data_IF_674912801376
#
_entry.id   IF_674912801376
#
_cell.length_a   1.000
_cell.length_b   1.000
_cell.length_c   1.000
_cell.angle_alpha   90.00
_cell.angle_beta   90.00
_cell.angle_gamma   90.00
#
_symmetry.space_group_name_H-M   'P 1'
#
loop_
_entity.id
_entity.type
_entity.pdbx_description
1 polymer ?
#
# COMPACT_ATOMS: atom_id res chain seq x y z
N UNK A 1 -7.62 -31.31 10.38
CA UNK A 1 -6.12 -30.81 9.65
C UNK A 1 -5.88 -30.10 10.90
N UNK A 2 -4.65 -31.40 11.11
CA UNK A 2 -4.22 -30.77 12.46
C UNK A 2 -3.11 -28.94 12.37
N UNK A 3 -3.42 -28.28 13.28
CA UNK A 3 -2.72 -26.77 13.29
C UNK A 3 -1.60 -26.48 12.93
N UNK A 4 -0.74 -27.57 12.89
CA UNK A 4 0.98 -27.87 13.31
C UNK A 4 0.84 -28.21 11.52
N UNK A 5 -0.02 -29.03 10.66
CA UNK A 5 0.18 -28.38 9.71
C UNK A 5 -0.42 -27.48 8.70
N UNK A 6 -1.36 -26.62 9.13
CA UNK A 6 -1.69 -25.42 8.59
C UNK A 6 -0.39 -24.16 8.92
N UNK A 7 0.13 -24.58 9.81
CA UNK A 7 0.99 -23.35 10.32
C UNK A 7 2.57 -24.01 9.27
N UNK A 8 3.04 -25.35 9.56
CA UNK A 8 3.86 -25.77 8.25
C UNK A 8 3.91 -25.09 6.91
N UNK A 9 2.26 -25.05 6.19
CA UNK A 9 2.11 -25.05 5.29
C UNK A 9 2.07 -22.93 4.50
N UNK A 10 1.60 -22.55 5.96
CA UNK A 10 1.78 -20.84 5.55
C UNK A 10 2.93 -20.40 6.15
N UNK A 11 3.85 -20.51 6.99
CA UNK A 11 4.72 -20.34 7.56
C UNK A 11 5.50 -19.34 6.83
N UNK A 12 6.10 -19.31 5.84
CA UNK A 12 6.52 -18.47 4.75
C UNK A 12 5.91 -17.74 4.41
N UNK A 13 4.32 -18.12 3.93
CA UNK A 13 3.45 -16.62 3.52
C UNK A 13 3.42 -16.25 4.78
N UNK A 14 3.61 -16.41 5.63
CA UNK A 14 2.87 -15.68 6.90
C UNK A 14 4.63 -14.88 7.12
N UNK A 15 5.52 -15.32 7.10
CA UNK A 15 6.77 -14.58 7.33
C UNK A 15 7.28 -13.62 6.06
N UNK A 16 6.71 -13.72 4.83
CA UNK A 16 6.92 -12.84 3.95
C UNK A 16 6.79 -11.48 4.15
N UNK A 17 5.55 -11.34 4.56
CA UNK A 17 5.69 -9.69 4.73
C UNK A 17 6.64 -9.08 5.86
N UNK A 18 6.78 -10.08 6.85
CA UNK A 18 8.02 -9.30 7.76
C UNK A 18 9.52 -9.31 6.74
N UNK A 19 9.85 -10.27 6.73
CA UNK A 19 11.39 -10.03 5.81
C UNK A 19 10.77 -9.17 4.78
N UNK A 20 10.31 -9.15 3.58
CA UNK A 20 10.02 -7.89 3.16
C UNK A 20 9.73 -6.38 3.75
N UNK A 21 9.54 -6.42 4.74
CA UNK A 21 9.76 -5.01 5.49
C UNK A 21 11.27 -4.90 6.00
N UNK A 22 11.49 -6.11 6.33
CA UNK A 22 13.34 -5.63 6.89
C UNK A 22 14.28 -5.23 5.52
N UNK A 23 14.14 -6.07 4.16
CA UNK A 23 14.28 -5.74 3.43
C UNK A 23 14.10 -4.30 2.87
N UNK A 24 12.82 -3.94 2.72
CA UNK A 24 12.23 -2.30 2.69
C UNK A 24 12.92 -1.10 3.76
N UNK A 25 13.19 -1.47 5.33
CA UNK A 25 13.53 -0.56 6.03
C UNK A 25 15.13 -0.66 5.97
N UNK A 26 16.21 -1.79 5.48
CA UNK A 26 17.41 -1.89 4.99
C UNK A 26 17.05 -1.13 3.64
N UNK A 27 16.41 -0.73 2.94
CA UNK A 27 16.32 0.13 1.75
C UNK A 27 16.29 1.55 1.98
N UNK A 28 15.06 2.15 2.75
CA UNK A 28 15.40 3.31 3.62
C UNK A 28 16.77 3.51 4.21
N UNK A 29 17.01 3.00 5.14
CA UNK A 29 18.45 3.29 5.55
C UNK A 29 19.33 3.16 4.34
N UNK A 30 19.99 2.80 3.19
CA UNK A 30 21.06 2.80 2.14
C UNK A 30 20.26 4.18 1.71
N UNK A 31 19.33 4.67 1.35
CA UNK A 31 18.64 5.79 0.93
C UNK A 31 18.74 7.18 1.44
N UNK A 32 18.92 6.88 2.87
CA UNK A 32 19.21 8.05 3.92
C UNK A 32 20.60 8.36 4.07
N UNK A 33 21.57 7.19 4.06
CA UNK A 33 22.84 7.46 4.48
C UNK A 33 23.18 7.67 2.90
N UNK A 34 23.08 7.23 1.58
CA UNK A 34 24.02 7.47 0.75
C UNK A 34 23.18 8.61 -0.05
N UNK A 35 22.14 9.53 0.37
CA UNK A 35 21.75 10.54 -0.56
C UNK A 35 21.97 11.64 -0.21
N UNK A 36 22.14 12.74 -0.84
CA UNK A 36 21.71 14.07 -0.18
C UNK A 36 20.69 14.49 -0.02
N UNK A 37 20.47 15.59 1.26
CA UNK A 37 18.91 15.89 1.55
C UNK A 37 17.91 16.52 0.11
N UNK A 38 18.53 16.93 -0.86
CA UNK A 38 17.61 17.22 -1.85
C UNK A 38 17.06 16.34 -2.83
N UNK A 39 18.59 15.19 -3.15
CA UNK A 39 17.97 13.49 -3.76
C UNK A 39 17.21 13.10 -3.08
N UNK A 40 17.09 12.46 -1.57
CA UNK A 40 16.23 11.95 -0.62
C UNK A 40 15.24 12.44 -0.62
N UNK A 41 14.90 13.88 -0.76
CA UNK A 41 13.49 14.75 -1.41
C UNK A 41 13.02 14.05 -2.73
N UNK A 42 13.88 13.86 -3.59
CA UNK A 42 13.79 13.29 -5.18
C UNK A 42 12.74 11.84 -5.16
N UNK A 43 13.82 11.26 -4.54
CA UNK A 43 13.49 9.65 -4.10
C UNK A 43 12.39 9.34 -3.61
N UNK A 44 11.93 9.74 -2.57
CA UNK A 44 10.69 10.69 -1.64
C UNK A 44 9.40 10.77 -2.56
N UNK A 45 9.71 11.42 -3.44
CA UNK A 45 8.79 11.72 -4.80
C UNK A 45 8.78 10.43 -5.28
N UNK A 46 9.21 9.81 -6.15
CA UNK A 46 10.02 8.85 -7.00
C UNK A 46 8.80 7.37 -6.92
N UNK A 47 9.26 7.22 -4.96
CA UNK A 47 8.62 6.08 -4.10
C UNK A 47 6.58 6.62 -4.23
N UNK A 48 6.66 7.93 -4.15
CA UNK A 48 4.92 7.98 -4.08
C UNK A 48 4.27 7.90 -5.46
N UNK A 49 5.09 8.36 -6.31
CA UNK A 49 4.79 8.33 -7.95
C UNK A 49 4.17 7.07 -8.37
N UNK A 50 5.53 6.12 -7.85
CA UNK A 50 5.66 4.56 -8.17
C UNK A 50 4.05 3.67 -7.48
N UNK A 51 4.17 4.29 -6.05
CA UNK A 51 2.96 3.93 -5.37
C UNK A 51 1.05 3.97 -6.03
N UNK A 52 1.70 5.42 -6.40
CA UNK A 52 0.08 5.75 -7.06
C UNK A 52 0.32 4.98 -8.27
N UNK A 53 1.17 4.74 -9.17
CA UNK A 53 1.40 3.81 -10.19
C UNK A 53 0.82 2.81 -10.13
N UNK A 54 1.25 1.58 -9.00
CA UNK A 54 1.28 0.37 -8.93
C UNK A 54 0.01 0.24 -9.00
N UNK A 55 -1.12 1.17 -7.91
CA UNK A 55 -2.16 1.03 -7.49
C UNK A 55 -3.03 1.43 -8.80
N UNK A 56 -2.86 2.31 -9.47
CA UNK A 56 -3.81 2.57 -10.77
C UNK A 56 -3.84 1.37 -11.64
N UNK A 57 -2.36 1.09 -11.76
CA UNK A 57 -2.01 -0.22 -12.24
C UNK A 57 -2.98 -1.64 -12.17
N UNK A 58 -3.40 -1.93 -10.96
CA UNK A 58 -4.23 -2.86 -10.28
C UNK A 58 -5.20 -1.98 -10.79
N UNK A 59 -5.96 -1.22 -10.37
CA UNK A 59 -7.23 -0.92 -10.51
C UNK A 59 -8.53 -1.55 -9.54
N UNK A 60 -7.96 -2.63 -8.65
CA UNK A 60 -8.84 -3.55 -8.56
C UNK A 60 -9.13 -4.78 -9.25
N UNK A 61 -8.84 -4.53 -10.15
CA UNK A 61 -8.67 -6.12 -10.83
C UNK A 61 -7.95 -7.20 -10.22
N UNK A 62 -7.03 -7.12 -9.83
CA UNK A 62 -6.80 -8.16 -9.27
C UNK A 62 -7.76 -9.53 -7.97
N UNK A 63 -8.52 -8.07 -7.15
CA UNK A 63 -10.41 -8.77 -6.79
C UNK A 63 -10.69 -9.07 -7.26
N UNK A 64 -11.07 -8.21 -8.63
CA UNK A 64 -12.11 -8.95 -9.11
C UNK A 64 -11.78 -10.37 -10.12
N UNK A 65 -10.54 -10.46 -10.43
CA UNK A 65 -10.35 -11.84 -10.64
C UNK A 65 -10.20 -13.03 -9.69
N UNK A 66 -9.88 -12.61 -8.40
CA UNK A 66 -10.14 -13.72 -7.51
C UNK A 66 -11.82 -13.73 -7.50
N UNK A 67 -12.16 -13.13 -7.19
CA UNK A 67 -14.02 -13.03 -7.39
C UNK A 67 -14.59 -13.77 -8.13
N UNK A 68 -14.15 -13.58 -9.89
CA UNK A 68 -14.59 -14.41 -10.70
C UNK A 68 -14.18 -15.64 -10.45
N UNK A 69 -12.71 -16.10 -10.05
CA UNK A 69 -12.19 -17.48 -9.75
C UNK A 69 -11.86 -18.21 -11.42
N UNK A 70 -12.52 -18.24 -11.89
CA UNK A 70 -12.04 -18.57 -13.50
C UNK A 70 -12.69 -17.63 -14.66
N UNK A 71 -11.71 -17.04 -15.42
CA UNK A 71 -12.49 -16.43 -16.30
C UNK A 71 -11.70 -16.86 -18.28
N UNK A 72 -12.24 -16.49 -19.31
CA UNK A 72 -12.19 -17.42 -20.60
C UNK A 72 -10.79 -16.08 -20.67
N UNK A 73 -9.45 -16.78 -21.41
CA UNK A 73 -8.58 -15.72 -21.57
C UNK A 73 -8.72 -14.72 -22.61
N UNK A 74 -9.41 -14.75 -23.46
CA UNK A 74 -9.90 -13.57 -23.72
C UNK A 74 -10.41 -11.93 -23.09
N UNK A 75 -11.33 -12.85 -22.16
CA UNK A 75 -12.21 -11.67 -21.06
C UNK A 75 -10.84 -11.01 -20.17
N UNK A 76 -9.85 -11.59 -19.85
CA UNK A 76 -8.51 -11.14 -18.74
C UNK A 76 -7.56 -10.43 -19.78
N UNK A 77 -7.81 -11.05 -20.90
CA UNK A 77 -6.71 -9.85 -22.01
C UNK A 77 -7.77 -8.64 -22.16
N UNK A 78 -8.37 -8.81 -22.40
CA UNK A 78 -9.32 -7.19 -22.73
C UNK A 78 -9.47 -6.40 -21.31
N UNK A 79 -9.40 -6.67 -19.91
CA UNK A 79 -9.03 -6.23 -19.01
C UNK A 79 -8.02 -5.54 -18.67
N UNK A 80 -7.15 -6.51 -19.18
CA UNK A 80 -5.32 -6.04 -18.97
C UNK A 80 -5.17 -4.65 -20.09
N UNK A 81 -5.76 -5.13 -20.79
CA UNK A 81 -6.01 -3.96 -22.30
C UNK A 81 -6.43 -2.53 -21.96
N UNK A 82 -8.01 -2.83 -21.07
CA UNK A 82 -8.38 -1.37 -20.48
C UNK A 82 -7.34 -0.99 -19.13
N UNK A 83 -6.94 -1.81 -18.40
CA UNK A 83 -5.54 -1.74 -16.85
C UNK A 83 -4.72 -0.46 -17.54
N UNK A 84 -4.17 -1.27 -18.50
CA UNK A 84 -2.95 -0.43 -19.69
C UNK A 84 -3.08 0.57 -19.86
N UNK A 85 -4.38 0.55 -20.72
CA UNK A 85 -4.98 2.28 -21.16
C UNK A 85 -5.31 3.30 -20.49
N UNK A 86 -5.82 2.43 -19.10
CA UNK A 86 -5.60 3.80 -17.77
C UNK A 86 -4.29 3.96 -16.88
N UNK A 87 -3.91 2.91 -16.95
CA UNK A 87 -1.81 3.39 -16.69
C UNK A 87 -1.44 4.59 -17.46
N UNK A 88 -1.30 4.00 -18.86
CA UNK A 88 -0.78 5.21 -19.55
C UNK A 88 -1.61 6.48 -19.71
N UNK A 89 -2.78 6.35 -19.67
CA UNK A 89 -3.24 8.04 -19.40
C UNK A 89 -2.72 8.45 -18.03
N UNK A 90 -2.68 7.78 -16.69
CA UNK A 90 -2.53 7.98 -15.65
C UNK A 90 -0.79 8.61 -15.71
N UNK A 91 0.44 7.96 -16.49
CA UNK A 91 1.63 7.89 -16.81
C UNK A 91 1.68 9.94 -17.46
N UNK A 92 0.56 9.91 -17.84
CA UNK A 92 0.74 11.22 -18.70
C UNK A 92 0.35 12.35 -17.81
N UNK A 93 -0.48 12.12 -17.11
CA UNK A 93 -0.90 13.07 -15.98
C UNK A 93 0.60 13.17 -15.10
N UNK A 94 0.76 12.50 -14.24
CA UNK A 94 1.89 11.94 -13.26
C UNK A 94 2.70 12.54 -14.56
N UNK A 95 3.23 12.40 -15.17
CA UNK A 95 4.29 13.02 -16.18
C UNK A 95 4.68 14.00 -15.83
N UNK A 96 3.71 15.42 -15.29
CA UNK A 96 4.19 16.87 -15.06
C UNK A 96 4.91 16.78 -13.79
N UNK A 97 4.63 15.86 -13.06
CA UNK A 97 4.98 15.71 -11.59
C UNK A 97 6.94 15.08 -11.38
N UNK A 98 7.21 14.20 -12.39
CA UNK A 98 8.18 13.51 -12.46
C UNK A 98 9.44 14.77 -12.35
N UNK A 99 10.32 14.73 -12.04
CA UNK A 99 11.45 15.39 -11.53
C UNK A 99 12.53 15.37 -12.84
N UNK A 100 13.16 14.32 -13.44
CA UNK A 100 13.38 13.94 -14.76
C UNK A 100 13.05 13.43 -15.52
N UNK A 101 12.53 13.72 -16.98
CA UNK A 101 11.97 13.61 -17.91
C UNK A 101 12.53 12.14 -18.18
N UNK A 102 13.75 11.58 -18.46
CA UNK A 102 14.72 10.80 -18.31
C UNK A 102 13.65 9.41 -17.85
N UNK A 103 13.43 9.42 -16.34
CA UNK A 103 12.66 8.56 -15.62
C UNK A 103 11.47 7.74 -15.93
N UNK A 104 10.65 8.64 -16.94
CA UNK A 104 9.54 8.15 -17.65
C UNK A 104 9.99 6.67 -18.28
N UNK A 105 10.70 6.09 -18.87
CA UNK A 105 10.97 4.93 -19.63
C UNK A 105 10.72 4.03 -18.21
N UNK A 106 10.89 4.49 -17.15
CA UNK A 106 11.08 3.53 -15.83
C UNK A 106 9.59 3.11 -15.42
N UNK A 107 8.80 4.43 -15.22
CA UNK A 107 7.66 4.35 -14.78
C UNK A 107 6.82 3.26 -15.45
N UNK A 108 6.92 3.75 -17.31
CA UNK A 108 6.25 2.68 -17.92
C UNK A 108 6.68 1.32 -17.60
N UNK A 109 7.77 1.02 -17.48
CA UNK A 109 8.36 -0.17 -17.20
C UNK A 109 7.37 -0.85 -15.90
N UNK A 110 7.58 0.02 -14.94
CA UNK A 110 6.65 -0.35 -13.72
C UNK A 110 5.10 -0.12 -13.80
N UNK A 111 4.57 0.41 -14.33
CA UNK A 111 3.43 -0.07 -14.84
C UNK A 111 2.78 -0.89 -15.66
N UNK A 112 3.53 -1.11 -16.92
CA UNK A 112 3.73 -2.52 -17.45
C UNK A 112 3.24 -3.94 -17.04
N UNK A 113 4.53 -3.73 -16.02
CA UNK A 113 5.16 -5.59 -15.54
C UNK A 113 4.16 -5.11 -14.35
N UNK A 114 3.43 -4.60 -13.75
CA UNK A 114 1.98 -4.77 -12.47
C UNK A 114 0.91 -4.89 -12.96
N UNK A 115 0.58 -4.27 -14.15
CA UNK A 115 -0.40 -4.88 -15.10
C UNK A 115 -0.83 -6.62 -15.68
N UNK A 116 0.32 -6.58 -16.40
CA UNK A 116 0.36 -7.71 -17.33
C UNK A 116 0.16 -8.97 -16.30
N UNK A 117 0.91 -9.40 -15.04
CA UNK A 117 0.50 -10.44 -14.26
C UNK A 117 -0.70 -10.54 -13.41
N UNK A 118 -1.43 -9.63 -13.22
CA UNK A 118 -2.38 -9.69 -12.29
C UNK A 118 -3.49 -10.61 -11.95
N UNK A 119 -3.73 -11.12 -13.54
CA UNK A 119 -4.24 -12.61 -12.89
C UNK A 119 -3.66 -13.65 -12.77
N UNK A 120 -2.62 -13.77 -12.99
CA UNK A 120 -1.45 -14.65 -12.58
C UNK A 120 -1.34 -14.73 -11.29
N UNK A 121 -1.15 -14.11 -10.46
CA UNK A 121 -0.97 -13.45 -9.07
C UNK A 121 -2.66 -13.76 -8.59
N UNK A 122 -3.50 -13.87 -8.97
CA UNK A 122 -4.92 -14.01 -8.76
C UNK A 122 -5.32 -15.95 -9.11
N UNK A 123 -5.09 -15.87 -9.76
CA UNK A 123 -4.94 -17.52 -9.80
C UNK A 123 -4.47 -18.33 -8.99
N UNK A 124 -2.62 -17.69 -8.50
CA UNK A 124 -2.68 -18.36 -8.05
C UNK A 124 -2.66 -18.19 -5.93
N UNK A 125 -3.28 -17.28 -6.09
CA UNK A 125 -4.03 -17.10 -4.66
C UNK A 125 -5.23 -17.81 -4.52
N UNK A 126 -6.45 -18.33 -5.67
CA UNK A 126 -7.66 -19.02 -5.60
C UNK A 126 -6.76 -20.76 -5.60
N UNK A 127 -5.77 -20.54 -6.11
CA UNK A 127 -5.59 -22.11 -6.05
C UNK A 127 -4.55 -21.95 -4.72
N UNK A 128 -4.66 -21.23 -3.87
CA UNK A 128 -3.95 -21.34 -2.83
C UNK A 128 -2.16 -21.78 -2.50
N UNK A 129 -1.75 -21.52 -3.90
CA UNK A 129 -0.53 -21.78 -3.90
C UNK A 129 0.43 -20.62 -3.25
N UNK A 130 0.32 -20.42 -2.35
CA UNK A 130 0.87 -19.22 -1.26
C UNK A 130 2.19 -18.71 -1.13
N UNK A 131 3.04 -20.43 -1.02
CA UNK A 131 4.71 -20.22 -1.09
C UNK A 131 5.40 -19.46 -2.39
N UNK A 132 4.44 -19.69 -3.47
CA UNK A 132 5.05 -19.17 -4.50
C UNK A 132 4.83 -17.58 -4.72
N UNK A 133 3.84 -17.20 -4.83
CA UNK A 133 3.31 -16.01 -4.30
C UNK A 133 4.97 -15.20 -3.29
N UNK A 134 4.55 -15.59 -1.71
CA UNK A 134 5.58 -15.23 -1.09
C UNK A 134 7.40 -15.20 -1.53
N UNK A 135 7.30 -16.70 -2.17
CA UNK A 135 8.96 -16.51 -2.99
C UNK A 135 9.29 -15.62 -4.02
N UNK A 136 8.08 -15.12 -4.85
CA UNK A 136 8.32 -14.11 -5.72
C UNK A 136 8.35 -12.83 -5.19
N UNK A 137 7.44 -12.41 -4.32
CA UNK A 137 7.43 -11.29 -3.42
C UNK A 137 8.99 -10.69 -3.01
N UNK A 138 9.15 -11.74 -2.20
CA UNK A 138 10.81 -11.54 -1.35
C UNK A 138 11.78 -11.75 -2.28
N UNK A 139 11.27 -12.23 -3.45
CA UNK A 139 12.86 -12.35 -4.59
C UNK A 139 13.09 -10.93 -5.30
N UNK A 140 11.86 -10.36 -5.88
CA UNK A 140 11.16 -9.06 -6.46
C UNK A 140 11.61 -7.90 -5.06
N UNK A 141 11.46 -7.98 -3.61
CA UNK A 141 11.97 -6.56 -2.31
C UNK A 141 13.62 -7.04 -2.58
N UNK A 142 14.17 -8.38 -2.88
CA UNK A 142 15.35 -8.65 -2.87
C UNK A 142 16.20 -7.61 -3.70
N UNK A 143 16.35 -8.31 -4.60
CA UNK A 143 16.40 -7.67 -5.98
C UNK A 143 16.70 -6.33 -6.10
N UNK A 144 14.96 -5.38 -5.56
CA UNK A 144 14.82 -4.13 -5.38
C UNK A 144 15.93 -3.16 -4.63
N UNK A 145 16.50 -3.87 -3.46
CA UNK A 145 17.43 -3.52 -2.54
C UNK A 145 18.75 -3.83 -3.38
N UNK A 146 19.53 -4.80 -3.85
CA UNK A 146 20.73 -5.10 -4.54
C UNK A 146 20.54 -4.07 -5.79
N UNK A 147 19.42 -3.82 -7.05
CA UNK A 147 19.87 -3.03 -7.76
C UNK A 147 20.05 -1.80 -7.34
N UNK A 148 18.98 -1.06 -6.00
CA UNK A 148 19.21 0.25 -5.79
C UNK A 148 20.84 0.62 -4.89
N UNK A 149 21.13 -0.41 -4.06
CA UNK A 149 22.44 -0.51 -3.81
C UNK A 149 23.99 -0.49 -5.16
N UNK A 150 23.30 -0.97 -6.56
CA UNK A 150 24.30 -1.08 -6.98
C UNK A 150 24.31 0.40 -8.07
N UNK A 151 23.01 0.73 -7.55
CA UNK A 151 22.73 1.88 -8.76
C UNK A 151 23.64 3.16 -8.44
N UNK A 152 23.34 3.05 -6.79
CA UNK A 152 23.76 4.53 -6.02
C UNK A 152 25.56 4.00 -5.65
N UNK A 153 25.84 3.39 -5.51
CA UNK A 153 27.06 2.87 -5.30
C UNK A 153 27.81 3.04 -6.48
N UNK A 154 27.55 1.86 -7.37
CA UNK A 154 28.51 1.81 -8.88
C UNK A 154 28.51 2.91 -9.95
N UNK A 155 27.04 3.09 -9.82
CA UNK A 155 26.83 4.04 -11.24
C UNK A 155 26.60 5.59 -10.78
N UNK A 156 26.63 6.03 -9.34
CA UNK A 156 26.02 7.18 -8.79
C UNK A 156 24.93 8.20 -9.32
N UNK A 157 23.96 6.97 -9.41
CA UNK A 157 22.51 7.87 -10.23
C UNK A 157 22.20 7.61 -8.15
N UNK A 158 21.19 8.97 -8.15
CA UNK A 158 21.09 9.94 -7.31
C UNK A 158 19.43 9.55 -7.18
N UNK A 159 18.37 10.02 -6.81
CA UNK A 159 17.26 10.14 -6.45
C UNK A 159 16.43 8.97 -7.48
N UNK A 160 16.64 9.13 -9.15
CA UNK A 160 16.20 8.17 -9.98
C UNK A 160 16.92 7.14 -9.94
N UNK A 161 17.82 6.65 -8.88
CA UNK A 161 17.98 4.94 -8.41
C UNK A 161 16.68 4.18 -8.12
N UNK A 162 15.55 4.78 -7.29
CA UNK A 162 14.70 4.56 -7.16
C UNK A 162 13.49 3.58 -8.08
N UNK A 163 13.81 5.12 -9.46
CA UNK A 163 12.56 4.02 -10.63
C UNK A 163 13.16 3.14 -11.19
N UNK A 164 14.55 2.96 -11.15
CA UNK A 164 15.27 1.96 -11.51
C UNK A 164 15.03 0.80 -10.95
N UNK A 165 15.47 1.03 -9.63
CA UNK A 165 15.61 -0.14 -9.14
C UNK A 165 13.98 -0.82 -8.58
N UNK A 166 12.47 -0.12 -8.96
CA UNK A 166 11.39 -0.70 -8.73
C UNK A 166 10.80 -1.33 -10.30
N UNK A 167 11.25 -0.58 -11.17
CA UNK A 167 11.27 -0.89 -13.01
C UNK A 167 12.15 -2.60 -12.69
N UNK A 168 13.42 -2.77 -12.56
CA UNK A 168 13.97 -4.10 -12.64
C UNK A 168 13.24 -4.90 -11.83
N UNK A 169 12.85 -4.42 -9.91
CA UNK A 169 12.06 -5.82 -9.29
C UNK A 169 10.94 -6.01 -9.91
N UNK A 170 10.06 -5.51 -10.63
CA UNK A 170 8.81 -5.65 -10.97
C UNK A 170 8.82 -6.29 -12.26
N UNK A 171 10.02 -6.35 -13.17
CA UNK A 171 9.99 -6.75 -14.01
C UNK A 171 10.77 -8.33 -13.99
N UNK A 172 11.00 -8.44 -12.81
CA UNK A 172 11.75 -9.92 -11.85
C UNK A 172 10.43 -10.55 -12.02
N UNK A 173 9.64 -9.51 -10.77
CA UNK A 173 8.17 -9.80 -10.29
C UNK A 173 7.15 -10.62 -11.89
N UNK A 174 6.90 -10.09 -13.03
CA UNK A 174 6.21 -9.89 -13.98
C UNK A 174 6.92 -11.61 -14.21
N UNK A 175 8.57 -11.75 -14.60
CA UNK A 175 9.07 -12.90 -15.47
C UNK A 175 8.97 -14.28 -14.49
N UNK A 176 9.24 -13.90 -13.20
CA UNK A 176 8.52 -15.30 -11.90
C UNK A 176 6.95 -15.91 -12.37
N UNK A 177 6.06 -14.59 -12.78
CA UNK A 177 4.73 -15.20 -12.09
C UNK A 177 4.44 -15.76 -13.08
N UNK A 178 5.04 -15.04 -14.66
CA UNK A 178 4.49 -15.76 -15.90
C UNK A 178 5.16 -17.02 -16.04
N UNK A 179 6.12 -17.18 -15.30
CA UNK A 179 7.07 -18.94 -15.58
C UNK A 179 6.28 -19.65 -14.25
N UNK A 180 6.20 -19.17 -13.19
CA UNK A 180 5.39 -20.30 -12.47
C UNK A 180 3.84 -20.63 -12.87
N UNK A 181 3.52 -19.77 -13.55
CA UNK A 181 1.77 -19.85 -14.38
C UNK A 181 1.85 -20.70 -15.28
N UNK A 182 2.76 -21.09 -16.10
CA UNK A 182 2.93 -21.63 -17.22
C UNK A 182 3.11 -23.75 -16.45
N UNK A 183 4.32 -23.37 -15.47
CA UNK A 183 4.59 -24.66 -14.71
C UNK A 183 3.38 -25.61 -14.39
N UNK A 184 2.35 -24.30 -13.76
CA UNK A 184 1.14 -25.06 -13.01
C UNK A 184 -0.28 -25.38 -14.20
N UNK A 185 0.22 -25.13 -15.29
CA UNK A 185 -0.94 -25.31 -16.39
C UNK A 185 -2.46 -24.40 -16.05
N UNK A 186 -1.54 -23.00 -15.64
CA UNK A 186 -3.48 -22.33 -14.73
C UNK A 186 -4.01 -21.84 -15.86
N UNK A 187 -4.15 -22.23 -16.96
CA UNK A 187 -5.04 -22.03 -18.32
C UNK A 187 -5.41 -22.93 -18.38
N UNK A 188 -5.66 -23.99 -18.40
CA UNK A 188 -6.56 -25.60 -18.79
C UNK A 188 -8.13 -25.39 -19.27
N UNK A 189 -8.19 -24.36 -18.86
CA UNK A 189 -10.17 -24.25 -18.87
C UNK A 189 -10.38 -22.98 -20.13
N UNK A 190 -9.51 -23.13 -21.17
CA UNK A 190 -9.50 -22.28 -22.41
C UNK A 190 -11.09 -22.41 -23.31
N UNK A 191 -11.77 -23.47 -23.01
CA UNK A 191 -12.94 -23.83 -23.33
C UNK A 191 -14.15 -23.27 -22.41
N UNK A 192 -14.19 -22.51 -21.67
CA UNK A 192 -15.23 -21.19 -21.01
C UNK A 192 -15.64 -20.72 -22.51
N UNK A 193 -17.32 -20.62 -22.43
CA UNK A 193 -17.82 -19.44 -23.72
C UNK A 193 -17.38 -18.42 -22.95
N UNK A 194 -16.97 -17.60 -24.30
CA UNK A 194 -16.55 -16.14 -24.06
C UNK A 194 -17.65 -15.52 -23.97
N UNK A 195 -17.56 -14.21 -23.28
CA UNK A 195 -18.65 -13.15 -23.12
C UNK A 195 -18.47 -12.21 -24.22
N UNK A 196 -19.64 -11.44 -24.46
CA UNK A 196 -19.91 -10.34 -24.80
C UNK A 196 -18.71 -9.01 -24.36
N UNK A 197 -17.82 -8.15 -25.59
CA UNK A 197 -16.77 -7.10 -24.55
C UNK A 197 -17.57 -6.55 -23.17
N UNK A 198 -18.56 -5.97 -23.89
CA UNK A 198 -19.23 -4.92 -23.12
C UNK A 198 -20.39 -5.06 -22.15
N UNK A 199 -20.24 -6.85 -21.77
CA UNK A 199 -20.94 -7.61 -21.05
C UNK A 199 -19.88 -8.00 -19.43
N UNK A 200 -18.64 -7.93 -20.19
CA UNK A 200 -17.50 -7.93 -19.50
C UNK A 200 -17.10 -6.88 -18.77
N UNK A 201 -17.05 -5.97 -19.40
CA UNK A 201 -16.43 -4.29 -19.00
C UNK A 201 -17.48 -4.35 -18.05
N UNK A 202 -18.84 -4.41 -18.44
CA UNK A 202 -19.72 -3.86 -17.76
C UNK A 202 -19.76 -4.90 -16.23
N UNK A 203 -19.12 -5.44 -16.47
CA UNK A 203 -19.32 -6.33 -14.87
C UNK A 203 -18.02 -6.54 -14.19
N UNK A 204 -17.07 -6.45 -14.86
CA UNK A 204 -15.96 -5.49 -14.28
C UNK A 204 -15.99 -4.10 -13.93
N UNK A 205 -16.28 -3.27 -14.16
CA UNK A 205 -16.65 -1.67 -14.54
C UNK A 205 -18.03 -1.65 -12.67
N UNK A 206 -18.83 -2.59 -12.85
CA UNK A 206 -19.45 -2.97 -11.64
C UNK A 206 -18.82 -3.01 -10.00
N UNK A 207 -17.81 -4.13 -10.06
CA UNK A 207 -17.88 -4.73 -9.40
C UNK A 207 -16.44 -3.58 -8.52
N UNK A 208 -15.61 -2.76 -9.60
CA UNK A 208 -14.26 -2.26 -9.22
C UNK A 208 -14.72 -0.69 -8.82
N UNK A 209 -15.43 -0.42 -9.28
CA UNK A 209 -15.97 1.30 -9.44
C UNK A 209 -16.00 1.64 -7.77
N UNK A 210 -16.37 0.96 -7.11
CA UNK A 210 -16.12 1.80 -5.55
C UNK A 210 -14.89 1.45 -4.77
N UNK A 211 -14.44 0.30 -5.57
CA UNK A 211 -13.02 -0.07 -4.88
C UNK A 211 -12.05 0.92 -5.16
N UNK A 212 -11.81 0.84 -6.74
CA UNK A 212 -11.15 2.47 -6.80
C UNK A 212 -11.15 3.44 -6.60
N UNK A 213 -12.45 3.96 -6.94
CA UNK A 213 -12.86 5.54 -5.96
C UNK A 213 -12.29 5.18 -4.27
N UNK A 214 -13.00 3.91 -3.34
CA UNK A 214 -12.27 3.90 -2.12
C UNK A 214 -10.86 3.72 -2.14
N UNK A 215 -9.91 3.27 -2.52
CA UNK A 215 -8.73 3.31 -2.87
C UNK A 215 -7.98 4.50 -3.34
N UNK A 216 -8.50 5.06 -4.43
CA UNK A 216 -7.67 6.27 -4.90
C UNK A 216 -7.81 7.80 -3.66
N UNK A 217 -9.04 8.01 -3.15
CA UNK A 217 -8.93 8.23 -2.16
C UNK A 217 -8.33 8.05 -0.47
N UNK A 218 -7.86 6.98 -0.33
CA UNK A 218 -6.92 6.04 0.62
C UNK A 218 -5.61 6.59 0.28
N UNK A 219 -5.27 6.46 -1.09
CA UNK A 219 -3.79 7.14 -1.46
C UNK A 219 -3.83 8.23 -1.71
N UNK A 220 -4.39 8.70 -2.01
CA UNK A 220 -4.68 10.94 -2.51
C UNK A 220 -4.16 10.92 -0.69
N UNK A 221 -4.64 10.78 0.61
CA UNK A 221 -4.85 11.42 1.82
C UNK A 221 -3.43 10.58 2.31
N UNK A 222 -2.86 9.62 1.69
CA UNK A 222 -1.59 9.35 2.21
C UNK A 222 -0.14 9.27 1.60
N UNK A 223 -0.34 10.02 0.54
CA UNK A 223 0.94 10.04 -0.71
C UNK A 223 0.62 12.01 -0.97
N UNK A 224 -0.51 12.81 -1.10
CA UNK A 224 -0.62 14.12 -1.00
C UNK A 224 -0.02 14.82 -0.72
N UNK A 225 0.56 14.27 0.56
CA UNK A 225 0.96 15.17 1.61
C UNK A 225 2.63 15.56 1.12
N UNK A 226 3.38 14.60 0.45
CA UNK A 226 5.02 14.48 0.35
C UNK A 226 4.88 15.85 -1.13
N UNK A 227 3.79 16.05 -1.92
CA UNK A 227 3.61 16.49 -3.29
C UNK A 227 3.37 18.29 -2.22
N UNK A 228 2.60 18.61 -1.32
CA UNK A 228 2.54 19.73 -0.27
C UNK A 228 3.82 20.23 0.15
N UNK A 229 3.97 19.17 0.94
CA UNK A 229 5.87 19.71 1.49
C UNK A 229 6.72 20.00 0.23
N UNK A 230 6.82 19.31 -0.67
CA UNK A 230 7.62 19.37 -1.64
C UNK A 230 7.43 20.39 -2.72
N UNK A 231 6.43 21.21 -2.69
CA UNK A 231 5.62 22.67 -3.31
C UNK A 231 6.37 24.14 -2.67
N UNK A 232 5.43 23.81 -0.91
CA UNK A 232 5.81 24.72 -0.55
C UNK A 232 6.95 24.69 0.28
N UNK A 233 7.59 23.54 0.82
CA UNK A 233 8.80 23.52 1.76
C UNK A 233 10.36 22.95 1.27
N UNK A 234 10.20 22.74 0.24
CA UNK A 234 11.43 22.47 -0.55
C UNK A 234 12.10 20.77 0.03
N UNK A 235 13.05 20.30 -1.20
CA UNK A 235 13.36 18.91 -1.16
C UNK A 235 14.31 18.40 0.23
N UNK A 236 14.86 19.68 0.44
CA UNK A 236 15.46 18.97 1.97
C UNK A 236 14.42 18.13 2.88
N UNK A 237 13.01 19.12 3.25
CA UNK A 237 12.41 19.13 4.03
C UNK A 237 11.56 17.64 3.26
N UNK A 238 11.03 17.87 2.24
CA UNK A 238 10.32 16.46 2.11
C UNK A 238 11.24 15.02 2.04
N UNK A 239 12.74 15.33 1.80
CA UNK A 239 13.86 14.44 2.50
C UNK A 239 13.56 13.70 3.53
N UNK A 240 13.76 14.80 4.71
CA UNK A 240 13.70 14.19 5.96
C UNK A 240 12.03 13.72 6.24
N UNK A 241 11.25 14.35 6.13
CA UNK A 241 9.86 13.84 5.97
C UNK A 241 9.56 12.60 5.88
N UNK A 242 9.98 12.32 4.47
CA UNK A 242 9.51 10.91 3.91
C UNK A 242 10.11 9.95 4.49
N UNK A 243 11.79 10.15 4.95
CA UNK A 243 12.37 9.60 5.34
C UNK A 243 11.71 8.22 6.65
N UNK A 244 11.08 9.61 7.48
CA UNK A 244 10.59 9.32 8.57
C UNK A 244 8.74 8.72 8.64
N UNK A 245 8.02 9.48 7.48
CA UNK A 245 7.15 8.63 6.98
C UNK A 245 7.25 7.29 6.73
N UNK A 246 8.08 6.95 5.72
CA UNK A 246 8.24 5.66 4.94
C UNK A 246 8.67 4.93 6.02
N UNK A 247 9.91 4.78 7.07
CA UNK A 247 10.01 4.31 8.59
C UNK A 247 8.85 3.90 9.22
N UNK A 248 8.24 4.91 9.43
CA UNK A 248 7.16 4.33 10.43
C UNK A 248 5.70 3.95 9.82
N UNK A 249 5.46 3.99 8.66
CA UNK A 249 4.92 3.29 7.86
C UNK A 249 5.22 1.95 7.49
N UNK A 250 6.21 1.39 7.51
CA UNK A 250 6.79 0.04 7.01
C UNK A 250 6.09 -0.43 8.46
N UNK A 251 6.10 -0.52 9.65
CA UNK A 251 6.00 -0.75 10.71
C UNK A 251 4.39 -1.23 10.72
N UNK A 252 3.68 -0.33 10.25
CA UNK A 252 2.22 -0.27 9.76
C UNK A 252 1.75 -1.56 9.37
N UNK A 253 2.82 -1.06 7.29
CA UNK A 253 2.74 -2.41 7.02
C UNK A 253 2.58 -3.67 7.01
N UNK A 254 3.63 -4.20 8.29
CA UNK A 254 3.98 -5.44 8.46
C UNK A 254 2.73 -6.09 9.33
N UNK A 255 2.25 -5.14 10.50
CA UNK A 255 1.19 -5.55 11.05
C UNK A 255 -0.30 -5.58 10.62
N UNK A 256 -0.51 -4.86 9.77
CA UNK A 256 -2.17 -4.16 9.08
C UNK A 256 -2.27 -5.49 8.72
N UNK A 257 -1.35 -6.06 7.59
CA UNK A 257 -2.11 -7.39 6.68
C UNK A 257 -2.49 -8.45 7.69
N UNK A 258 -1.54 -8.94 8.58
CA UNK A 258 -1.76 -10.07 9.18
C UNK A 258 -3.07 -9.68 10.22
N UNK A 259 -3.27 -8.71 11.14
CA UNK A 259 -4.38 -8.46 11.64
C UNK A 259 -5.67 -8.32 10.69
N UNK A 260 -5.99 -7.54 9.65
CA UNK A 260 -6.73 -7.74 8.76
C UNK A 260 -6.87 -9.09 8.33
N UNK A 261 -6.17 -9.78 7.65
CA UNK A 261 -6.17 -11.23 7.19
C UNK A 261 -6.84 -12.29 8.27
N UNK A 262 -6.17 -12.10 9.54
CA UNK A 262 -6.94 -13.18 10.22
C UNK A 262 -8.42 -12.42 10.60
N UNK A 263 -8.79 -11.65 10.94
CA UNK A 263 -10.00 -11.11 11.07
C UNK A 263 -11.14 -11.24 10.36
N UNK A 264 -10.73 -10.89 8.55
CA UNK A 264 -11.18 -11.40 7.75
C UNK A 264 -11.78 -12.67 7.38
N UNK A 265 -10.76 -13.85 7.40
CA UNK A 265 -10.50 -15.16 7.54
C UNK A 265 -11.57 -16.10 8.85
N UNK A 266 -11.76 -15.03 9.96
CA UNK A 266 -12.38 -15.92 11.06
C UNK A 266 -14.09 -15.25 10.64
N UNK A 267 -13.78 -13.91 10.41
CA UNK A 267 -15.49 -13.09 9.98
C UNK A 267 -16.14 -13.58 9.27
N UNK A 268 -15.80 -14.51 7.83
CA UNK A 268 -16.64 -14.85 6.85
C UNK A 268 -17.16 -16.32 7.13
N UNK A 269 -16.52 -17.13 8.19
CA UNK A 269 -16.62 -18.58 8.89
C UNK A 269 -17.15 -18.32 9.78
N UNK A 270 -17.88 -17.29 10.57
CA UNK A 270 -18.58 -17.74 11.78
C UNK A 270 -20.16 -16.96 11.22
N UNK A 271 -20.96 -17.37 12.89
CA UNK A 271 -22.37 -16.68 12.47
C UNK A 271 -22.07 -15.54 13.09
N UNK A 272 -23.36 -14.04 12.58
CA UNK A 272 -22.94 -13.05 12.76
C UNK A 272 -23.34 -12.48 14.07
N UNK A 273 -24.09 -13.12 14.99
CA UNK A 273 -24.31 -12.97 16.32
C UNK A 273 -22.85 -13.41 17.03
N UNK A 274 -21.67 -14.05 16.16
CA UNK A 274 -20.15 -14.17 17.09
C UNK A 274 -19.28 -12.90 16.35
N UNK A 275 -19.58 -12.19 15.52
CA UNK A 275 -19.11 -11.57 14.89
C UNK A 275 -18.39 -10.30 16.28
N UNK A 276 -18.96 -9.83 16.90
CA UNK A 276 -19.03 -8.59 17.79
C UNK A 276 -18.27 -8.99 19.22
N UNK A 277 -18.21 -10.19 19.66
CA UNK A 277 -17.43 -10.82 20.63
C UNK A 277 -16.04 -10.80 20.27
N UNK A 278 -15.94 -11.41 19.28
CA UNK A 278 -14.61 -11.48 18.65
C UNK A 278 -13.91 -10.07 17.62
N UNK A 279 -14.67 -9.48 17.09
CA UNK A 279 -14.50 -8.00 17.52
C UNK A 279 -13.31 -7.47 18.09
N UNK A 280 -14.05 -7.44 19.33
CA UNK A 280 -13.89 -6.92 20.37
C UNK A 280 -12.63 -7.28 21.26
N UNK A 281 -12.64 -8.52 21.24
CA UNK A 281 -10.59 -9.13 21.49
C UNK A 281 -10.02 -9.15 20.40
N UNK A 282 -10.32 -9.47 19.26
CA UNK A 282 -9.02 -8.35 18.20
C UNK A 282 -8.65 -7.27 18.28
N UNK A 283 -9.99 -6.18 18.30
CA UNK A 283 -9.47 -5.07 18.50
C UNK A 283 -8.69 -4.54 19.82
N UNK A 284 -8.94 -5.06 20.62
CA UNK A 284 -8.02 -4.79 22.48
C UNK A 284 -7.10 -5.49 22.02
N UNK A 285 -6.44 -6.46 21.55
CA UNK A 285 -4.98 -6.47 20.79
C UNK A 285 -4.51 -5.61 20.24
N UNK A 286 -5.24 -5.47 19.04
CA UNK A 286 -4.80 -4.30 18.18
C UNK A 286 -4.19 -2.98 18.70
N UNK A 287 -5.00 -2.63 19.53
CA UNK A 287 -4.93 -1.55 20.62
C UNK A 287 -3.65 -1.73 21.47
N UNK A 288 -3.87 -2.47 22.50
CA UNK A 288 -2.00 -3.15 23.09
C UNK A 288 -1.04 -2.90 22.03
N UNK A 289 -0.98 -3.73 21.11
CA UNK A 289 0.14 -3.78 20.03
C UNK A 289 0.71 -2.54 19.62
N UNK A 290 -0.56 -1.75 18.68
CA UNK A 290 -0.32 -0.22 17.87
C UNK A 290 0.40 0.50 19.27
N UNK A 291 -0.01 0.55 20.64
CA UNK A 291 0.55 1.34 21.69
C UNK A 291 1.94 1.35 21.81
N UNK A 292 2.09 0.08 21.93
CA UNK A 292 3.60 -0.95 22.13
C UNK A 292 4.37 -0.10 21.39
N UNK A 293 3.97 -0.70 19.84
CA UNK A 293 4.86 -0.84 18.59
C UNK A 293 5.17 0.95 18.44
N UNK A 294 4.42 1.70 18.11
CA UNK A 294 4.25 3.13 18.07
C UNK A 294 4.88 3.85 19.44
N UNK A 295 5.07 3.15 20.61
CA UNK A 295 5.06 4.15 21.76
C UNK A 295 7.03 3.84 21.39
N UNK A 296 6.97 2.80 21.26
CA UNK A 296 8.29 2.39 21.41
C UNK A 296 9.17 3.29 20.36
N UNK A 297 8.87 3.19 19.17
CA UNK A 297 8.92 4.19 17.93
C UNK A 297 9.08 5.05 18.37
N UNK A 298 8.79 5.90 18.96
CA UNK A 298 8.27 7.54 19.24
C UNK A 298 9.46 7.60 20.01
N UNK A 299 9.79 7.11 20.80
CA UNK A 299 11.19 6.85 21.75
C UNK A 299 12.01 6.66 21.31
N UNK A 300 12.54 5.98 20.54
CA UNK A 300 13.97 5.26 20.02
C UNK A 300 13.98 5.77 17.99
N UNK A 301 12.51 6.46 17.41
CA UNK A 301 12.77 6.25 16.05
C UNK A 301 13.55 8.01 15.68
N UNK A 302 13.16 9.05 16.97
CA UNK A 302 14.82 10.04 15.99
C UNK A 302 15.85 9.35 16.39
N UNK A 303 16.20 9.01 17.46
CA UNK A 303 17.29 8.52 17.60
C UNK A 303 17.95 7.37 16.31
N UNK A 304 17.37 6.72 15.97
CA UNK A 304 17.70 5.64 14.73
C UNK A 304 17.81 6.85 13.38
N UNK A 305 16.74 7.51 13.63
CA UNK A 305 17.11 8.43 11.92
C UNK A 305 18.25 9.10 12.31
N UNK A 306 18.54 9.86 13.55
CA UNK A 306 19.87 10.24 13.30
C UNK A 306 20.91 9.54 13.64
N UNK A 307 21.39 8.34 13.96
CA UNK A 307 22.48 7.42 13.76
C UNK A 307 22.50 7.21 12.16
N UNK A 308 21.32 6.99 11.36
CA UNK A 308 21.39 7.11 9.89
C UNK A 308 22.27 8.78 9.26
N UNK A 309 21.67 9.33 9.53
CA UNK A 309 21.73 10.97 9.26
C UNK A 309 21.86 12.16 10.30
N UNK A 310 23.11 11.84 10.95
CA UNK A 310 23.36 13.31 11.89
C UNK A 310 23.27 14.73 11.58
N UNK A 311 23.41 14.68 10.67
CA UNK A 311 23.33 16.46 10.02
C UNK A 311 22.04 16.67 9.69
N UNK A 312 20.78 15.77 9.99
CA UNK A 312 19.58 16.27 9.72
C UNK A 312 18.85 16.73 10.62
N UNK A 313 18.91 17.25 11.61
CA UNK A 313 18.29 18.01 12.71
C UNK A 313 16.61 18.51 12.75
N UNK A 314 16.39 19.11 11.59
CA UNK A 314 15.34 19.64 11.95
C UNK A 314 14.17 19.38 11.49
N UNK A 315 13.25 18.91 12.36
CA UNK A 315 11.79 18.49 12.81
C UNK A 315 11.35 16.97 12.90
N UNK A 316 12.81 15.79 12.80
CA UNK A 316 12.76 14.40 12.75
C UNK A 316 11.76 14.06 14.02
N UNK A 317 12.07 14.74 15.17
CA UNK A 317 11.20 14.59 16.44
C UNK A 317 9.51 14.62 16.05
N UNK A 318 9.66 16.10 15.62
CA UNK A 318 8.36 16.08 15.44
C UNK A 318 7.19 15.24 14.14
N UNK A 319 8.23 14.66 13.00
CA UNK A 319 7.68 13.68 12.30
C UNK A 319 7.16 12.80 12.56
N UNK A 320 8.60 12.14 13.39
CA UNK A 320 8.58 10.49 14.14
C UNK A 320 7.06 11.05 15.17
N UNK A 321 7.18 11.80 15.56
CA UNK A 321 5.77 11.81 16.93
C UNK A 321 4.71 11.50 16.16
N UNK A 322 4.54 12.64 15.38
CA UNK A 322 3.35 13.09 14.28
C UNK A 322 2.96 11.72 13.91
N UNK A 323 3.99 11.06 13.10
CA UNK A 323 3.50 9.75 12.12
C UNK A 323 3.27 8.35 13.48
N UNK A 324 3.94 9.07 14.62
CA UNK A 324 3.81 7.41 15.56
C UNK A 324 2.23 7.51 15.80
N UNK A 325 1.33 8.79 16.06
CA UNK A 325 0.32 9.14 16.61
C UNK A 325 -0.44 8.52 15.22
N UNK A 326 -0.31 8.85 13.88
CA UNK A 326 -1.13 8.51 12.57
C UNK A 326 -1.27 7.05 12.39
N UNK A 327 0.35 6.44 12.54
CA UNK A 327 0.08 4.67 13.13
C UNK A 327 -0.94 4.11 14.16
N UNK A 328 -0.47 4.72 15.07
CA UNK A 328 -1.21 4.30 15.65
C UNK A 328 -2.99 4.28 15.48
N UNK A 329 -3.46 5.31 15.33
CA UNK A 329 -5.13 5.89 14.27
C UNK A 329 -5.47 4.98 13.19
N UNK A 330 -4.65 4.43 12.35
CA UNK A 330 -4.80 4.00 11.39
C UNK A 330 -4.56 2.39 11.65
N UNK A 331 -3.80 2.06 12.60
CA UNK A 331 -4.00 0.67 13.49
C UNK A 331 -4.97 0.38 13.60
N UNK A 332 -5.84 0.92 14.53
CA UNK A 332 -6.73 1.01 15.03
C UNK A 332 -8.43 1.21 13.96
N UNK A 333 -8.27 1.55 13.16
CA UNK A 333 -8.99 1.61 11.89
C UNK A 333 -9.22 0.08 11.15
N UNK A 334 -7.94 -0.10 10.92
CA UNK A 334 -8.03 -1.71 9.79
C UNK A 334 -8.60 -2.60 9.99
N UNK A 335 -9.07 -3.15 11.54
CA UNK A 335 -9.98 -4.14 12.20
C UNK A 335 -11.66 -3.67 11.50
N UNK A 336 -11.93 -2.61 11.51
CA UNK A 336 -13.06 -1.72 11.79
C UNK A 336 -13.35 -1.82 10.52
N UNK A 337 -12.75 -1.64 8.83
CA UNK A 337 -12.79 -1.57 7.44
C UNK A 337 -12.74 -3.15 7.25
N UNK A 338 -12.05 -3.49 7.82
CA UNK A 338 -11.67 -5.56 7.34
C UNK A 338 -13.09 -6.15 7.84
N UNK A 339 -14.06 -5.69 8.78
CA UNK A 339 -15.24 -6.32 9.01
C UNK A 339 -16.00 -5.74 7.91
N UNK A 340 -16.16 -4.32 7.43
CA UNK A 340 -16.71 -3.69 6.45
C UNK A 340 -16.14 -4.91 5.35
N UNK A 341 -15.41 -5.08 5.28
CA UNK A 341 -14.93 -5.92 3.72
C UNK A 341 -15.18 -7.41 3.78
N UNK A 342 -14.85 -8.22 5.28
CA UNK A 342 -16.07 -9.47 5.28
C UNK A 342 -16.89 -9.50 5.45
N UNK A 343 -18.15 -8.45 5.43
CA UNK A 343 -19.58 -8.76 5.49
C UNK A 343 -20.17 -7.77 3.80
N UNK A 344 -18.83 -7.83 3.48
CA UNK A 344 -19.57 -7.05 1.62
C UNK A 344 -20.27 -5.49 1.74
N UNK A 345 -20.14 -4.97 3.36
CA UNK A 345 -20.40 -3.52 3.90
C UNK A 345 -19.02 -2.46 2.79
N UNK A 346 -18.97 -2.19 1.81
CA UNK A 346 -17.80 -2.08 0.88
C UNK A 346 -17.85 -0.28 0.86
N UNK A 347 -19.20 -0.30 0.95
CA UNK A 347 -19.71 0.94 0.71
C UNK A 347 -19.30 2.21 2.23
N UNK A 348 -19.10 1.68 3.09
CA UNK A 348 -18.73 2.05 4.83
C UNK A 348 -17.53 2.25 4.82
N UNK A 349 -16.73 1.29 3.99
CA UNK A 349 -15.24 1.56 3.56
C UNK A 349 -15.12 3.28 2.76
N UNK A 350 -15.57 2.63 1.78
CA UNK A 350 -15.50 4.23 0.77
C UNK A 350 -16.27 5.79 1.36
N UNK A 351 -17.13 5.81 2.49
CA UNK A 351 -17.53 6.74 3.11
C UNK A 351 -16.43 7.45 4.25
N UNK A 352 -15.45 6.06 4.71
CA UNK A 352 -14.27 6.55 5.83
C UNK A 352 -13.64 6.72 4.66
N UNK A 353 -13.37 6.45 3.62
CA UNK A 353 -12.00 7.20 3.11
C UNK A 353 -12.25 8.95 2.36
N UNK A 354 -14.11 8.72 1.93
CA UNK A 354 -14.47 10.49 2.03
C UNK A 354 -14.10 10.97 3.09
N UNK A 355 -14.74 10.27 4.06
CA UNK A 355 -14.34 11.55 5.22
C UNK A 355 -12.92 11.94 5.62
N UNK A 356 -12.18 10.99 5.29
CA UNK A 356 -10.32 11.23 5.20
C UNK A 356 -10.04 12.10 4.75
N UNK A 357 -10.25 11.83 3.26
CA UNK A 357 -9.50 13.46 2.07
C UNK A 357 -10.39 14.75 2.48
N UNK A 358 -11.87 14.48 2.85
CA UNK A 358 -12.57 15.65 3.02
C UNK A 358 -11.89 16.47 4.29
N UNK A 359 -11.39 15.57 5.31
CA UNK A 359 -11.06 16.56 6.76
C UNK A 359 -9.91 16.39 6.10
N UNK A 360 -8.98 15.95 5.65
CA UNK A 360 -7.33 16.26 5.28
C UNK A 360 -7.56 17.39 4.62
N UNK A 361 -8.17 17.79 3.43
CA UNK A 361 -8.25 19.38 2.46
C UNK A 361 -8.35 20.28 3.62
N UNK A 362 -9.61 19.97 4.50
CA UNK A 362 -10.47 21.07 5.10
C UNK A 362 -8.96 21.40 5.88
N UNK A 363 -8.25 20.76 7.22
CA UNK A 363 -7.59 20.85 8.02
C UNK A 363 -6.52 22.01 7.31
N UNK A 364 -6.12 20.78 5.91
CA UNK A 364 -4.55 21.45 5.66
C UNK A 364 -4.95 22.78 4.88
N UNK A 365 -6.08 23.16 4.65
CA UNK A 365 -6.54 24.82 4.09
C UNK A 365 -6.34 25.43 5.45
N UNK A 366 -6.81 24.76 6.69
CA UNK A 366 -7.08 25.29 7.75
C UNK A 366 -5.85 26.03 8.37
N UNK A 367 -5.22 24.61 8.45
CA UNK A 367 -3.60 25.06 9.48
C UNK A 367 -2.49 25.70 8.80
N UNK A 368 -3.03 25.90 7.57
CA UNK A 368 -1.64 26.33 6.53
C UNK A 368 -1.27 28.12 6.73
N UNK A 369 -2.32 28.47 7.29
CA UNK A 369 -2.74 29.74 7.62
C UNK A 369 -2.12 30.20 8.87
N UNK A 370 -2.04 29.37 9.66
CA UNK A 370 -0.87 29.86 11.23
C UNK A 370 -0.03 28.64 11.62
N UNK A 371 0.59 28.31 10.25
CA UNK A 371 1.91 27.65 10.58
C UNK A 371 3.00 27.72 9.61
N UNK A 372 3.73 28.34 10.12
CA UNK A 372 4.73 28.94 9.12
C UNK A 372 5.50 27.93 8.55
N UNK A 373 5.84 26.73 9.68
CA UNK A 373 6.32 25.36 8.91
C UNK A 373 4.99 24.45 8.16
N UNK A 374 5.02 24.44 6.73
CA UNK A 374 3.93 23.51 6.11
C UNK A 374 4.13 21.97 6.27
N UNK A 375 5.00 21.77 6.78
CA UNK A 375 5.47 20.32 6.98
C UNK A 375 4.95 19.75 8.57
N UNK A 376 4.64 20.62 9.54
CA UNK A 376 4.13 20.58 10.69
C UNK A 376 2.36 20.63 10.42
N UNK A 377 2.13 21.78 9.80
CA UNK A 377 0.90 21.82 9.43
C UNK A 377 0.14 20.52 8.91
N UNK A 378 0.94 20.01 7.87
CA UNK A 378 0.55 18.94 7.19
C UNK A 378 0.33 17.71 8.15
N UNK A 379 1.11 17.38 9.13
CA UNK A 379 1.50 16.07 10.43
C UNK A 379 -0.08 16.23 11.38
N UNK A 380 0.02 17.79 11.81
CA UNK A 380 -1.47 17.94 12.16
C UNK A 380 -2.90 17.83 11.78
N UNK A 381 -3.06 18.41 10.61
CA UNK A 381 -3.91 17.70 9.35
C UNK A 381 -4.02 15.95 9.19
N UNK A 382 -3.21 15.40 8.95
CA UNK A 382 -3.18 13.96 9.34
C UNK A 382 -3.70 13.74 10.54
N UNK A 383 -3.16 14.33 11.78
CA UNK A 383 -3.28 13.45 12.85
C UNK A 383 -5.12 13.78 12.98
N UNK A 384 -5.49 15.00 12.95
CA UNK A 384 -6.93 15.52 12.97
C UNK A 384 -7.70 14.31 11.80
N UNK A 385 -7.67 14.32 10.48
CA UNK A 385 -7.76 13.21 9.39
C UNK A 385 -8.29 12.01 10.40
N UNK A 386 -6.94 11.40 11.03
CA UNK A 386 -7.30 9.87 11.14
C UNK A 386 -8.09 9.72 12.55
N UNK A 387 -8.06 10.80 13.35
CA UNK A 387 -9.03 11.41 14.41
C UNK A 387 -10.28 11.22 14.31
N UNK A 388 -10.89 11.83 12.96
CA UNK A 388 -12.03 12.02 12.70
C UNK A 388 -12.65 10.55 11.96
N UNK A 389 -11.68 10.31 11.16
CA UNK A 389 -12.02 8.40 10.30
C UNK A 389 -12.44 8.02 11.30
N UNK A 390 -11.15 7.81 12.35
CA UNK A 390 -11.29 6.57 13.34
C UNK A 390 -12.76 6.72 14.03
N UNK A 391 -12.85 7.84 14.53
CA UNK A 391 -14.68 8.39 14.91
C UNK A 391 -15.63 8.08 14.41
N UNK A 392 -15.32 8.17 12.91
CA UNK A 392 -16.46 8.32 11.72
C UNK A 392 -16.77 6.45 11.96
N UNK A 393 -15.94 5.79 11.47
CA UNK A 393 -15.69 4.47 11.21
C UNK A 393 -15.86 3.44 12.40
N UNK A 394 -15.98 4.02 13.64
CA UNK A 394 -16.21 3.79 15.08
C UNK A 394 -17.70 3.69 15.16
N UNK A 395 -18.56 4.69 14.30
CA UNK A 395 -20.05 4.98 14.69
C UNK A 395 -20.27 4.09 13.04
N UNK A 396 -19.57 4.01 12.16
CA UNK A 396 -20.68 3.38 10.96
C UNK A 396 -20.57 1.51 11.69
N UNK A 397 -19.55 1.39 12.43
CA UNK A 397 -19.46 -0.06 13.50
C UNK A 397 -20.83 -0.19 14.36
N UNK A 398 -20.57 0.53 15.16
CA UNK A 398 -21.93 0.51 15.74
C UNK A 398 -23.03 0.54 15.53
N UNK A 399 -23.41 1.24 14.08
CA UNK A 399 -25.02 1.40 13.89
C UNK A 399 -25.16 -0.42 12.87
N UNK A 400 -23.68 -0.47 12.55
CA UNK A 400 -24.08 -1.71 12.07
C UNK A 400 -24.00 -2.91 13.18
N UNK A 401 -23.37 -2.90 13.89
CA UNK A 401 -23.98 -4.10 15.25
C UNK A 401 -25.08 -4.01 15.32
N UNK A 402 -26.16 -2.39 15.48
CA UNK A 402 -27.04 -2.40 16.49
C UNK A 402 -28.61 -2.51 15.33
N UNK A 403 -27.96 -3.22 13.94
CA UNK A 403 -29.26 -3.85 13.18
C UNK A 403 -29.46 -5.18 13.45
N UNK A 404 -27.91 -5.74 14.00
CA UNK A 404 -27.96 -7.44 14.49
C UNK A 404 -28.05 -7.47 15.55
N UNK A 405 -28.33 -7.20 16.84
CA UNK A 405 -28.24 -7.22 17.99
C UNK A 405 -29.69 -5.90 18.31
#
# INVERSE_FOLDING_TARGET
MKINDLLKKYTLFSLSPLLSAFIQLASIFLLGHSLSGPELGIAGIYNTIIFILVFISDGGSSSYFIYRKFLPKYDVNLINIFNVAISAFAIIIIGYFVPEKSDLLGLIVVSLTVTLPLYNYARLLVEKKYNIIAIVELKSKLLFFITLYIAINEFGYQGSAVVMSWAVSYFLRYCLFWWFSKKIELYKNDNLPQNKPAAILKSWWMYIHNQILSQVLNYFTITFDIFIISHFGGLVIVGVYSLCKDATLKISAVLSPVISKLLISHVVNIEENKILPMYKKVYKATIIISISVFGIWALCGSSIIHFIRPQLDQGILTFILGWSICGILRMMINPIVSIFQATGKTRNELYVNITSAVSFIFFMGMLSIYFDNIADAVILALICMYSISFVYATVLLRKYFSKIY
#
